data_IF_694586844984
#
_entry.id   IF_694586844984
#
_cell.length_a   1.000
_cell.length_b   1.000
_cell.length_c   1.000
_cell.angle_alpha   90.00
_cell.angle_beta   90.00
_cell.angle_gamma   90.00
#
_symmetry.space_group_name_H-M   'P 1'
#
loop_
_entity.id
_entity.type
_entity.pdbx_description
1 polymer ?
#
# COMPACT_ATOMS: atom_id res chain seq x y z
N UNK A 1 -11.72 9.57 -10.15
CA UNK A 1 -12.22 8.70 -9.16
C UNK A 1 -12.33 9.15 -7.87
N UNK A 2 -11.76 10.17 -6.91
CA UNK A 2 -11.36 10.33 -5.63
C UNK A 2 -12.67 10.62 -5.61
N UNK A 3 -13.28 12.10 -6.44
CA UNK A 3 -14.06 12.79 -6.11
C UNK A 3 -15.68 12.83 -5.94
N UNK A 4 -16.06 11.52 -6.09
CA UNK A 4 -16.60 10.84 -5.88
C UNK A 4 -17.35 10.14 -4.77
N UNK A 5 -16.11 10.14 -3.64
CA UNK A 5 -15.70 9.90 -2.10
C UNK A 5 -15.97 10.89 -1.26
N UNK A 6 -16.54 10.86 0.05
CA UNK A 6 -16.25 11.87 0.95
C UNK A 6 -16.43 10.86 2.47
N UNK A 7 -15.92 11.60 3.38
CA UNK A 7 -16.17 11.33 4.63
C UNK A 7 -15.09 10.00 5.29
N UNK A 8 -15.43 9.40 5.70
CA UNK A 8 -14.91 7.96 5.98
C UNK A 8 -14.33 7.07 4.91
N UNK A 9 -15.47 7.11 4.17
CA UNK A 9 -14.99 6.45 2.97
C UNK A 9 -13.54 6.70 1.97
N UNK A 10 -13.67 7.96 1.79
CA UNK A 10 -12.52 8.85 1.24
C UNK A 10 -11.37 8.13 2.48
N UNK A 11 -11.49 8.43 3.81
CA UNK A 11 -9.76 8.60 4.14
C UNK A 11 -9.80 7.03 3.97
N UNK A 12 -10.54 5.87 4.49
CA UNK A 12 -9.92 4.58 3.54
C UNK A 12 -9.38 4.43 2.53
N UNK A 13 -9.84 5.06 1.68
CA UNK A 13 -9.59 4.85 0.03
C UNK A 13 -7.97 5.84 -0.02
N UNK A 14 -8.24 6.45 0.77
CA UNK A 14 -6.54 7.38 0.69
C UNK A 14 -5.42 6.30 1.29
N UNK A 15 -6.06 5.77 2.14
CA UNK A 15 -5.50 4.69 3.36
C UNK A 15 -4.51 3.88 2.35
N UNK A 16 -5.93 2.98 1.56
CA UNK A 16 -5.12 1.91 0.94
C UNK A 16 -4.54 2.37 0.02
N UNK A 17 -4.47 3.40 -0.81
CA UNK A 17 -3.78 3.92 -2.29
C UNK A 17 -2.60 4.44 -1.58
N UNK A 18 -2.04 4.84 0.03
CA UNK A 18 -0.92 5.39 0.56
C UNK A 18 0.02 4.03 0.93
N UNK A 19 -1.03 2.96 1.44
CA UNK A 19 0.08 2.30 2.46
C UNK A 19 -0.43 0.67 1.76
N UNK A 20 -1.44 0.15 0.69
CA UNK A 20 -1.51 -0.94 -0.13
C UNK A 20 -2.25 -2.10 0.61
N UNK A 21 -3.24 -0.71 1.45
CA UNK A 21 -3.88 -1.84 2.19
C UNK A 21 -5.02 -2.62 1.79
N UNK A 22 -5.60 -3.60 2.16
CA UNK A 22 -7.03 -3.98 1.84
C UNK A 22 -7.78 -3.71 2.19
N UNK A 23 -9.23 -3.64 1.81
CA UNK A 23 -9.93 -2.49 2.11
C UNK A 23 -10.77 -3.01 3.58
N UNK A 24 -10.66 -4.22 3.76
CA UNK A 24 -11.14 -4.77 5.36
C UNK A 24 -10.26 -4.25 6.10
N UNK A 25 -8.35 -4.45 6.11
CA UNK A 25 -7.94 -4.13 7.45
C UNK A 25 -7.50 -2.45 7.11
N UNK A 26 -7.97 -1.84 6.19
CA UNK A 26 -8.31 -0.70 6.55
C UNK A 26 -9.30 0.52 7.47
N UNK A 27 -10.05 -0.67 6.48
CA UNK A 27 -11.69 0.16 7.49
C UNK A 27 -11.95 0.02 9.06
N UNK A 28 -11.35 -1.37 9.29
CA UNK A 28 -11.47 -1.90 10.76
C UNK A 28 -9.92 -1.28 11.55
N UNK A 29 -9.32 -0.26 11.30
CA UNK A 29 -8.27 0.21 12.13
C UNK A 29 -8.89 1.13 13.27
N UNK A 30 -7.84 1.12 14.52
CA UNK A 30 -8.16 1.78 15.17
C UNK A 30 -7.79 2.78 15.95
N UNK A 31 -7.52 3.83 16.49
CA UNK A 31 -7.08 5.11 17.01
C UNK A 31 -4.81 4.39 17.35
N UNK A 32 -5.54 2.88 18.20
CA UNK A 32 -4.37 2.80 18.52
C UNK A 32 -2.70 2.18 17.36
N UNK A 33 -3.66 2.15 16.29
CA UNK A 33 -3.00 1.27 15.21
C UNK A 33 -2.53 2.59 13.92
N UNK A 34 -2.91 3.60 14.78
CA UNK A 34 -1.94 5.24 13.98
C UNK A 34 -1.02 5.94 15.31
N UNK A 35 -0.29 5.54 14.88
CA UNK A 35 1.25 6.55 15.61
C UNK A 35 1.79 7.50 14.52
N UNK A 36 2.17 8.37 15.24
CA UNK A 36 2.86 9.34 14.39
C UNK A 36 3.19 9.00 12.77
N UNK A 37 3.46 9.09 12.05
CA UNK A 37 3.51 8.95 10.67
C UNK A 37 3.47 7.69 10.04
N UNK A 38 2.89 6.67 11.08
CA UNK A 38 2.77 5.16 10.50
C UNK A 38 1.87 4.68 11.11
N UNK A 39 0.94 3.91 10.04
CA UNK A 39 0.29 3.07 9.94
C UNK A 39 0.34 1.41 10.45
N UNK A 40 -0.10 0.71 11.82
CA UNK A 40 0.07 -1.06 11.86
C UNK A 40 -0.90 -1.53 11.75
N UNK A 41 -0.74 -2.39 10.76
CA UNK A 41 -2.23 -3.58 10.31
C UNK A 41 -2.11 -4.25 11.23
N UNK A 42 -2.84 -4.61 11.78
CA UNK A 42 -2.70 -6.18 12.80
C UNK A 42 -3.25 -7.62 11.98
N UNK A 43 -3.38 -8.55 12.63
CA UNK A 43 -4.16 -9.77 12.16
C UNK A 43 -4.34 -9.93 10.08
N UNK A 44 -3.45 -9.57 10.11
CA UNK A 44 -3.46 -9.92 8.27
C UNK A 44 -3.57 -11.61 8.31
N UNK A 45 -4.05 -11.85 7.35
CA UNK A 45 -4.69 -13.42 6.70
C UNK A 45 -3.66 -14.10 6.55
N UNK A 46 -2.50 -13.41 6.89
CA UNK A 46 -1.23 -14.68 7.39
C UNK A 46 -0.01 -14.73 8.57
N UNK A 47 -1.47 -13.91 9.46
CA UNK A 47 -0.61 -13.26 11.45
C UNK A 47 0.31 -12.83 11.33
N UNK A 48 0.97 -12.12 10.22
CA UNK A 48 1.70 -10.97 10.80
C UNK A 48 1.74 -9.47 10.48
N UNK A 49 1.78 -8.68 11.52
CA UNK A 49 2.08 -7.15 12.32
C UNK A 49 3.04 -6.77 10.90
N UNK A 50 2.17 -5.83 10.09
CA UNK A 50 3.04 -4.78 9.45
C UNK A 50 2.95 -3.30 9.55
N UNK A 51 3.80 -2.65 9.83
CA UNK A 51 3.50 -1.06 9.56
C UNK A 51 4.32 -0.18 8.41
N UNK A 52 3.50 0.37 8.29
CA UNK A 52 3.58 1.07 6.49
C UNK A 52 3.87 2.71 7.05
N UNK A 53 4.79 3.72 6.74
CA UNK A 53 5.07 4.77 6.64
C UNK A 53 3.85 5.25 6.22
N UNK A 54 3.27 7.00 6.53
CA UNK A 54 2.30 7.77 5.94
C UNK A 54 2.87 8.91 5.82
N UNK A 55 2.35 9.74 5.34
CA UNK A 55 2.66 11.58 5.36
C UNK A 55 2.18 12.09 6.34
N UNK A 56 2.82 13.00 6.73
CA UNK A 56 2.12 13.98 7.70
C UNK A 56 0.84 14.42 7.68
N UNK A 57 0.35 15.29 5.97
CA UNK A 57 -1.10 15.11 5.68
C UNK A 57 -1.70 14.07 6.15
N UNK A 58 -1.73 13.05 5.25
CA UNK A 58 -2.38 11.58 5.69
C UNK A 58 -2.76 11.57 7.04
N UNK A 59 -1.84 11.68 8.14
CA UNK A 59 -1.62 11.12 9.27
C UNK A 59 -2.85 12.33 10.05
N UNK A 60 -2.42 13.39 9.99
CA UNK A 60 -3.91 14.63 10.29
C UNK A 60 -4.96 14.48 9.86
N UNK A 61 -5.17 13.99 8.55
CA UNK A 61 -6.50 13.33 8.11
C UNK A 61 -7.14 12.35 8.86
N UNK A 62 -6.58 10.93 9.49
CA UNK A 62 -7.18 10.31 9.68
C UNK A 62 -6.74 9.75 11.04
N UNK A 63 -5.73 10.40 12.02
CA UNK A 63 -5.71 10.36 13.20
C UNK A 63 -6.81 10.94 14.76
N UNK A 64 -7.40 9.99 15.36
CA UNK A 64 -8.20 10.53 15.97
C UNK A 64 -7.84 9.89 17.33
N UNK A 65 -7.56 10.92 18.05
CA UNK A 65 -7.33 10.77 19.66
C UNK A 65 -8.19 10.42 20.37
N UNK A 66 -9.33 10.03 20.69
CA UNK A 66 -10.84 9.72 21.10
C UNK A 66 -10.25 8.55 21.49
N UNK A 67 -9.75 7.49 20.78
CA UNK A 67 -9.47 5.89 20.86
C UNK A 67 -10.41 5.71 20.00
N UNK A 68 -10.58 4.21 19.90
CA UNK A 68 -12.03 3.27 19.18
C UNK A 68 -11.45 3.51 17.55
N UNK A 69 -12.73 2.90 17.07
CA UNK A 69 -12.26 2.57 15.50
C UNK A 69 -11.81 4.13 15.20
N UNK A 70 -10.85 4.40 14.02
CA UNK A 70 -10.73 5.19 13.60
C UNK A 70 -12.17 5.64 12.16
N UNK A 71 -12.60 4.90 11.24
CA UNK A 71 -13.80 4.68 10.76
C UNK A 71 -14.82 3.91 11.32
N UNK A 72 -16.09 5.11 11.15
CA UNK A 72 -17.48 4.60 12.30
C UNK A 72 -18.58 4.51 11.03
N UNK A 73 -18.21 4.94 9.76
CA UNK A 73 -19.26 4.80 8.76
C UNK A 73 -18.36 5.05 7.46
N UNK A 74 -18.34 3.30 7.33
CA UNK A 74 -17.99 3.16 6.26
C UNK A 74 -19.13 1.93 5.31
N UNK A 75 -19.21 2.75 4.42
CA UNK A 75 -20.36 1.87 3.28
C UNK A 75 -19.34 0.86 1.95
N UNK A 76 -18.99 -0.31 2.51
CA UNK A 76 -18.27 -0.99 1.94
C UNK A 76 -19.03 -1.31 0.16
N UNK A 77 -20.42 -1.22 0.15
CA UNK A 77 -21.29 -1.88 -1.34
C UNK A 77 -21.01 -0.86 -1.98
N UNK A 78 -21.39 0.95 -1.26
CA UNK A 78 -21.00 1.75 -2.35
C UNK A 78 -19.96 2.47 -2.98
N UNK A 79 -18.56 1.98 -2.31
CA UNK A 79 -17.57 2.08 -2.56
C UNK A 79 -17.25 1.19 -3.45
N UNK A 80 -17.69 -0.48 -3.67
CA UNK A 80 -17.78 -1.52 -4.36
C UNK A 80 -18.14 -0.69 -6.11
N UNK A 81 -19.66 -0.55 -6.16
CA UNK A 81 -20.28 -0.16 -6.48
C UNK A 81 -19.66 1.15 -7.69
N UNK A 82 -19.43 2.08 -6.71
CA UNK A 82 -18.38 3.21 -7.76
C UNK A 82 -17.46 2.61 -8.17
N UNK A 83 -16.83 2.00 -7.96
CA UNK A 83 -15.40 1.44 -8.17
C UNK A 83 -15.39 0.89 -9.59
N UNK A 84 -16.50 -0.09 -9.67
CA UNK A 84 -17.10 -0.90 -10.62
C UNK A 84 -17.65 0.00 -11.82
N UNK A 85 -18.44 1.08 -11.51
CA UNK A 85 -18.28 2.06 -12.69
C UNK A 85 -17.58 2.76 -13.20
N UNK A 86 -16.46 3.33 -12.13
CA UNK A 86 -15.34 3.75 -12.52
C UNK A 86 -14.70 3.05 -13.22
N UNK A 87 -14.15 1.71 -13.16
CA UNK A 87 -12.91 1.01 -13.75
C UNK A 87 -14.26 -0.32 -14.37
N UNK A 88 -14.77 -0.18 -15.64
CA UNK A 88 -15.80 -1.08 -16.27
C UNK A 88 -15.12 -3.02 -15.86
N UNK A 89 -13.97 -2.56 -16.72
CA UNK A 89 -12.97 -3.76 -16.88
C UNK A 89 -12.42 -4.29 -15.73
N UNK A 90 -12.95 -4.07 -14.53
CA UNK A 90 -12.72 -4.91 -13.21
C UNK A 90 -13.13 -6.05 -13.14
N UNK A 91 -12.41 -7.00 -12.92
CA UNK A 91 -12.79 -8.73 -12.34
C UNK A 91 -13.74 -9.07 -11.17
N UNK A 92 -15.30 -9.66 -11.57
CA UNK A 92 -15.76 -9.40 -10.64
C UNK A 92 -14.93 -10.00 -9.00
N UNK A 93 -15.27 -9.13 -8.06
CA UNK A 93 -15.16 -9.62 -6.54
C UNK A 93 -13.46 -8.89 -6.53
N UNK A 94 -12.88 -8.33 -7.17
CA UNK A 94 -11.68 -7.36 -7.04
C UNK A 94 -11.90 -6.06 -6.61
N UNK A 95 -13.21 -5.51 -6.92
CA UNK A 95 -13.27 -3.83 -7.17
C UNK A 95 -12.47 -3.51 -6.01
N UNK A 96 -12.89 -3.68 -4.56
CA UNK A 96 -12.13 -2.73 -3.64
C UNK A 96 -10.67 -3.35 -3.15
N UNK A 97 -9.84 -4.70 -3.78
CA UNK A 97 -8.63 -5.25 -4.31
C UNK A 97 -7.86 -4.25 -5.52
N UNK A 98 -8.65 -3.48 -5.90
CA UNK A 98 -7.60 -2.49 -7.24
C UNK A 98 -7.47 -1.43 -5.93
N UNK A 99 -8.20 -1.39 -5.20
CA UNK A 99 -6.72 0.01 -4.31
C UNK A 99 -5.59 0.10 -3.83
N UNK A 100 -5.52 -1.79 -3.53
CA UNK A 100 -4.27 -2.03 -3.23
C UNK A 100 -3.47 -2.58 -4.65
N UNK A 101 -3.81 -2.93 -5.86
CA UNK A 101 -3.27 -3.21 -6.97
C UNK A 101 -2.51 -1.78 -7.48
N UNK A 102 -3.58 -0.99 -7.63
CA UNK A 102 -2.98 -0.01 -7.94
C UNK A 102 -1.62 0.86 -7.08
N UNK A 103 -1.81 0.68 -5.85
CA UNK A 103 -0.54 1.54 -4.90
C UNK A 103 0.76 0.22 -5.45
N UNK A 104 0.50 -0.92 -5.83
CA UNK A 104 1.33 -1.50 -5.73
C UNK A 104 2.26 -1.57 -7.48
N UNK A 105 1.55 -1.22 -7.99
CA UNK A 105 1.71 -0.84 -9.81
C UNK A 105 2.66 0.25 -9.74
N UNK A 106 1.81 1.41 -9.20
CA UNK A 106 2.62 2.96 -8.93
C UNK A 106 3.55 2.68 -8.06
N UNK A 107 3.77 2.26 -7.11
CA UNK A 107 4.87 1.73 -6.22
C UNK A 107 6.00 1.14 -7.15
N UNK A 108 6.15 0.54 -8.19
CA UNK A 108 6.92 -0.18 -9.07
C UNK A 108 7.65 0.83 -9.99
N UNK A 109 6.15 1.27 -10.39
CA UNK A 109 6.25 2.54 -11.68
C UNK A 109 7.80 3.67 -11.55
N UNK A 110 7.20 3.89 -9.98
CA UNK A 110 7.87 4.74 -9.36
C UNK A 110 9.58 4.22 -9.29
N UNK A 111 10.02 3.31 -9.54
CA UNK A 111 11.05 2.86 -9.32
C UNK A 111 11.06 2.31 -8.36
N UNK A 112 10.31 1.62 -7.23
CA UNK A 112 10.37 1.38 -5.69
C UNK A 112 10.82 0.09 -5.76
N UNK A 113 11.47 -0.06 -4.82
CA UNK A 113 11.93 -1.68 -4.68
C UNK A 113 11.21 -2.72 -4.36
N UNK A 114 11.09 -3.67 -4.95
CA UNK A 114 10.34 -5.11 -5.36
C UNK A 114 10.59 -5.68 -3.76
N UNK A 115 11.60 -6.12 -2.87
CA UNK A 115 11.79 -6.73 -1.70
C UNK A 115 10.98 -5.46 -0.43
N UNK A 116 11.24 -4.27 -0.47
CA UNK A 116 10.47 -3.09 -0.43
C UNK A 116 8.81 -3.69 -0.01
N UNK A 117 8.27 -3.68 -1.46
CA UNK A 117 7.10 -3.83 -1.52
C UNK A 117 6.42 -4.85 -0.78
N UNK A 118 6.67 -6.18 -1.07
CA UNK A 118 6.99 -6.94 -0.15
C UNK A 118 6.27 -7.10 1.05
N UNK A 119 7.37 -6.34 1.50
CA UNK A 119 6.88 -5.80 3.50
C UNK A 119 6.25 -4.90 3.07
N UNK A 120 6.15 -3.95 2.41
CA UNK A 120 4.85 -3.36 2.62
C UNK A 120 3.42 -3.84 2.64
N UNK A 121 3.16 -4.76 1.47
CA UNK A 121 2.32 -5.32 1.24
C UNK A 121 2.05 -6.71 2.52
N UNK A 122 2.79 -7.00 2.93
CA UNK A 122 3.09 -8.62 4.07
C UNK A 122 2.47 -9.76 2.97
N UNK A 123 3.13 -9.97 2.04
CA UNK A 123 3.40 -11.23 1.21
C UNK A 123 4.27 -11.94 2.06
N UNK A 124 4.16 -13.42 2.35
CA UNK A 124 4.92 -14.36 2.61
C UNK A 124 6.11 -14.82 2.02
N UNK A 125 5.33 -14.91 0.83
CA UNK A 125 6.27 -15.79 -0.41
C UNK A 125 6.68 -14.21 -1.63
N UNK A 126 7.38 -13.47 -2.07
CA UNK A 126 7.95 -12.76 -2.60
C UNK A 126 7.31 -13.17 -4.58
N UNK A 127 6.85 -14.39 -4.96
CA UNK A 127 6.47 -14.71 -6.42
C UNK A 127 4.86 -14.17 -6.31
N UNK A 128 4.43 -13.64 -4.87
CA UNK A 128 2.93 -13.19 -4.78
C UNK A 128 3.33 -11.53 -4.65
N UNK A 129 4.52 -10.86 -5.22
CA UNK A 129 4.43 -9.90 -5.33
C UNK A 129 5.50 -9.63 -6.42
N UNK A 130 6.14 -10.51 -7.17
CA UNK A 130 6.46 -10.62 -8.61
C UNK A 130 5.45 -10.56 -9.83
N UNK A 131 3.97 -10.73 -9.37
CA UNK A 131 3.13 -10.08 -10.28
C UNK A 131 3.45 -8.76 -10.66
N UNK A 132 3.73 -7.69 -9.90
CA UNK A 132 4.43 -6.60 -10.43
C UNK A 132 5.20 -6.06 -10.98
N UNK A 133 6.01 -6.74 -10.56
CA UNK A 133 7.80 -6.91 -11.01
C UNK A 133 7.74 -6.02 -12.80
N UNK A 134 7.00 -6.48 -13.78
CA UNK A 134 7.36 -5.88 -15.28
C UNK A 134 6.51 -4.32 -15.37
N UNK A 135 6.29 -3.98 -14.39
CA UNK A 135 6.25 -2.35 -14.59
C UNK A 135 6.88 -1.59 -13.30
N UNK A 136 8.38 -2.43 -13.12
CA UNK A 136 9.58 -1.84 -12.76
C UNK A 136 10.84 -0.91 -14.16
N UNK A 137 10.57 0.13 -13.59
CA UNK A 137 11.69 0.41 -15.06
C UNK A 137 12.52 -0.65 -15.18
N UNK A 138 13.74 -0.41 -16.74
CA UNK A 138 14.86 -1.66 -16.85
C UNK A 138 15.89 -0.49 -16.16
N UNK A 139 16.66 -1.38 -15.96
CA UNK A 139 17.68 -0.93 -14.73
C UNK A 139 19.18 -1.29 -15.26
N UNK A 140 19.06 -2.07 -16.39
CA UNK A 140 20.56 -3.18 -16.98
C UNK A 140 21.61 -1.76 -16.81
N UNK A 141 21.69 -0.51 -16.96
CA UNK A 141 22.82 0.03 -16.54
C UNK A 141 22.86 0.40 -15.31
N UNK A 142 22.33 0.29 -14.20
CA UNK A 142 22.89 0.02 -13.27
C UNK A 142 23.73 -0.96 -12.71
N UNK A 143 23.84 -2.17 -13.56
CA UNK A 143 25.07 -2.88 -13.40
C UNK A 143 26.34 -1.76 -13.22
N UNK A 144 26.56 -1.41 -14.13
CA UNK A 144 28.01 -0.13 -14.66
C UNK A 144 27.85 0.26 -13.20
N UNK A 145 26.74 0.94 -13.02
CA UNK A 145 26.45 1.91 -11.62
C UNK A 145 27.08 1.39 -10.47
N UNK A 146 26.60 0.39 -10.03
CA UNK A 146 27.06 -0.49 -8.47
C UNK A 146 27.50 -1.24 -8.63
N UNK A 147 28.21 -1.75 -9.89
CA UNK A 147 29.54 -2.88 -9.72
C UNK A 147 30.43 -2.14 -8.60
N UNK A 148 31.27 -2.90 -7.70
CA UNK A 148 32.29 -2.84 -7.13
C UNK A 148 33.51 -2.28 -7.62
N UNK A 149 33.71 -2.12 -8.87
CA UNK A 149 34.66 -1.14 -9.41
C UNK A 149 34.69 -0.13 -9.63
N UNK A 150 33.45 0.81 -8.85
CA UNK A 150 33.05 2.53 -9.31
C UNK A 150 33.96 2.51 -8.09
N UNK A 151 34.03 2.04 -7.05
CA UNK A 151 34.88 2.43 -5.65
C UNK A 151 36.11 1.13 -5.58
N UNK A 152 37.27 1.82 -6.74
CA UNK A 152 38.21 0.72 -6.13
C UNK A 152 38.61 0.96 -4.66
N UNK A 153 38.53 1.26 -3.44
CA UNK A 153 39.29 2.02 -2.56
C UNK A 153 38.36 0.90 -1.16
N UNK A 154 37.85 -0.13 -1.72
CA UNK A 154 37.30 -0.85 -0.46
C UNK A 154 36.39 -2.22 -1.11
N UNK A 155 36.84 -2.95 -2.14
CA UNK A 155 35.96 -4.35 -2.40
C UNK A 155 36.38 -5.29 -1.21
N UNK A 156 35.05 -5.77 -0.50
CA UNK A 156 35.11 -7.07 0.58
C UNK A 156 34.80 -7.67 -0.38
N UNK A 157 35.34 -9.09 -0.24
CA UNK A 157 34.60 -10.33 -0.09
C UNK A 157 33.41 -11.51 0.08
N UNK A 158 32.76 -10.93 0.16
CA UNK A 158 31.74 -12.11 1.17
C UNK A 158 31.97 -13.22 0.96
#
# INVERSE_FOLDING_TARGET
>A
MLKSFDGDNLKVIKLCLATGARWEEAADLTSASVIKYKVTFNNTKNGKNRTVPISASLYKEVYKPEGGRLFLRVDYDFVRETLRAAIPALPVGQSVRVLRHTFASHFMMNGGNILTLQKILGHSNIQQTMTYAHFAPEHLQDAVRFNPLVQQSNIVAC
#
